data_IF_431053649987
#
_entry.id   IF_431053649987
#
_cell.length_a   1.000
_cell.length_b   1.000
_cell.length_c   1.000
_cell.angle_alpha   90.00
_cell.angle_beta   90.00
_cell.angle_gamma   90.00
#
_symmetry.space_group_name_H-M   'P 1'
#
loop_
_entity.id
_entity.type
_entity.pdbx_description
1 polymer ?
#
# COMPACT_ATOMS: atom_id res chain seq x y z
N UNK A 1 88.48 1.42 -41.20
CA UNK A 1 89.06 2.68 -41.00
C UNK A 1 88.41 4.20 -41.03
N UNK A 2 88.36 4.26 -39.62
CA UNK A 2 87.68 5.43 -39.24
C UNK A 2 86.21 5.70 -39.31
N UNK A 3 85.50 6.04 -38.01
CA UNK A 3 85.79 7.11 -36.87
C UNK A 3 85.51 8.19 -37.47
N UNK A 4 84.42 9.25 -37.04
CA UNK A 4 83.57 9.46 -35.51
C UNK A 4 82.76 10.62 -35.66
N UNK A 5 81.67 10.55 -35.01
CA UNK A 5 81.71 10.97 -33.20
C UNK A 5 80.01 11.43 -32.80
N UNK A 6 80.77 10.80 -31.44
CA UNK A 6 79.89 11.72 -30.04
C UNK A 6 78.73 11.44 -30.03
N UNK A 7 77.48 11.04 -29.08
CA UNK A 7 78.18 10.88 -27.71
C UNK A 7 77.05 10.66 -26.68
N UNK A 8 76.19 9.28 -26.28
CA UNK A 8 76.98 8.65 -24.98
C UNK A 8 76.30 9.44 -23.70
N UNK A 9 75.28 8.80 -22.88
CA UNK A 9 75.39 7.71 -22.19
C UNK A 9 74.26 7.69 -21.10
N UNK A 10 73.64 6.55 -21.00
CA UNK A 10 73.68 4.90 -19.86
C UNK A 10 73.04 5.43 -18.44
N UNK A 11 72.56 4.71 -17.72
CA UNK A 11 71.86 3.30 -17.51
C UNK A 11 73.18 3.28 -16.07
N UNK A 12 72.00 2.05 -15.46
CA UNK A 12 71.08 1.77 -14.61
C UNK A 12 71.46 1.23 -13.48
N UNK A 13 70.20 0.24 -12.74
CA UNK A 13 70.12 -0.40 -11.50
C UNK A 13 70.30 0.23 -9.81
N UNK A 14 69.49 -0.04 -9.12
CA UNK A 14 68.82 -1.41 -8.40
C UNK A 14 68.29 -1.05 -7.44
N UNK A 15 66.56 -1.23 -6.85
CA UNK A 15 66.02 -2.30 -5.40
C UNK A 15 66.10 -0.85 -3.91
N UNK A 16 65.42 -1.01 -3.61
CA UNK A 16 64.01 -2.16 -2.80
C UNK A 16 63.00 -1.27 -2.38
N UNK A 17 62.00 -2.16 -2.04
CA UNK A 17 60.94 -1.67 -0.78
C UNK A 17 60.69 -0.91 0.15
N UNK A 18 59.95 -0.86 1.03
CA UNK A 18 58.39 -1.24 0.96
C UNK A 18 57.54 -0.16 1.86
N UNK A 19 56.26 -0.86 1.97
CA UNK A 19 54.82 0.11 2.27
C UNK A 19 54.51 0.38 4.01
N UNK A 20 54.27 0.92 4.75
CA UNK A 20 52.97 0.65 5.59
C UNK A 20 53.22 2.32 6.33
N UNK A 21 52.17 2.91 7.07
CA UNK A 21 51.97 4.01 8.21
C UNK A 21 52.89 3.36 9.09
N UNK A 22 52.88 4.29 10.56
CA UNK A 22 51.92 5.57 11.14
C UNK A 22 52.57 6.08 11.76
N UNK A 23 52.09 7.08 12.80
CA UNK A 23 52.23 6.97 14.04
C UNK A 23 53.00 8.60 14.41
N UNK A 24 52.65 9.63 15.31
CA UNK A 24 52.85 10.50 16.71
C UNK A 24 54.37 9.87 16.49
N UNK A 25 54.76 11.61 16.97
CA UNK A 25 55.70 11.98 17.74
C UNK A 25 55.99 13.40 17.93
N UNK A 26 55.20 14.25 18.84
CA UNK A 26 56.04 14.48 20.05
C UNK A 26 57.15 15.59 20.08
N UNK A 27 57.36 16.73 21.15
CA UNK A 27 58.25 17.33 21.71
C UNK A 27 59.18 17.67 21.09
N UNK A 28 59.37 19.35 21.07
CA UNK A 28 60.51 20.67 21.99
C UNK A 28 59.50 21.74 21.45
N UNK A 29 59.57 22.21 22.55
CA UNK A 29 59.54 22.31 24.14
C UNK A 29 58.96 23.79 24.40
N UNK A 30 57.74 23.63 25.40
CA UNK A 30 57.99 24.36 26.61
C UNK A 30 57.87 25.94 26.63
N UNK A 31 56.17 26.53 27.29
CA UNK A 31 56.45 26.28 28.79
C UNK A 31 54.74 26.49 28.88
N UNK A 32 54.05 26.33 29.99
CA UNK A 32 52.98 27.13 30.71
C UNK A 32 51.66 27.31 29.94
N UNK A 33 50.72 26.58 30.39
CA UNK A 33 49.08 26.24 30.45
C UNK A 33 48.80 27.19 31.36
N UNK A 34 46.94 27.19 31.29
CA UNK A 34 46.47 27.75 30.74
C UNK A 34 44.90 28.75 31.42
N UNK A 35 44.24 29.20 30.90
CA UNK A 35 42.55 29.31 31.01
C UNK A 35 41.70 29.63 30.06
N UNK A 36 40.67 28.77 29.08
CA UNK A 36 39.70 28.32 29.01
C UNK A 36 38.91 29.60 29.18
N UNK A 37 37.91 30.08 27.93
CA UNK A 37 36.68 29.53 27.61
C UNK A 37 36.41 30.37 25.72
N UNK A 38 36.19 29.35 24.88
CA UNK A 38 35.58 29.23 23.51
C UNK A 38 33.96 29.80 23.89
N UNK A 39 33.43 30.83 23.66
CA UNK A 39 32.18 31.36 23.40
C UNK A 39 31.49 30.52 22.41
N UNK A 40 30.73 29.54 22.60
CA UNK A 40 29.92 28.17 22.18
C UNK A 40 28.38 29.43 21.31
N UNK A 41 28.13 29.35 20.29
CA UNK A 41 26.80 29.94 19.68
C UNK A 41 25.67 29.47 20.56
N UNK A 42 24.92 30.51 21.38
CA UNK A 42 23.88 30.26 21.99
C UNK A 42 22.79 29.96 20.94
N UNK A 43 21.82 28.87 21.41
CA UNK A 43 20.87 28.26 21.08
C UNK A 43 19.86 28.77 21.40
N UNK A 44 19.13 29.75 20.52
CA UNK A 44 17.62 30.37 20.81
C UNK A 44 16.44 29.31 21.65
N UNK A 45 16.32 29.52 22.92
CA UNK A 45 15.11 28.74 23.07
C UNK A 45 13.62 29.05 21.84
N UNK A 46 13.00 28.52 22.41
CA UNK A 46 11.45 28.56 21.32
C UNK A 46 10.97 29.29 22.60
N UNK A 47 10.34 30.72 21.81
CA UNK A 47 9.28 31.31 23.29
C UNK A 47 7.73 30.22 23.41
N UNK A 48 7.72 30.42 24.82
CA UNK A 48 6.67 29.10 25.48
C UNK A 48 5.52 29.91 26.01
N UNK A 49 5.16 31.44 24.97
CA UNK A 49 3.79 32.15 24.63
C UNK A 49 3.32 31.86 23.87
N UNK A 50 2.47 30.74 23.87
CA UNK A 50 0.85 30.88 22.85
C UNK A 50 -0.10 31.19 23.51
N UNK A 51 -0.34 32.55 23.42
CA UNK A 51 -1.37 32.86 23.82
C UNK A 51 -2.65 32.46 23.07
N UNK A 52 -3.40 30.80 24.00
CA UNK A 52 -4.06 30.12 23.24
C UNK A 52 -5.63 30.96 23.89
N UNK A 53 -5.97 31.53 22.31
CA UNK A 53 -7.55 32.03 22.61
C UNK A 53 -7.72 30.86 22.95
N UNK A 54 -8.57 30.32 24.08
CA UNK A 54 -10.03 29.40 24.21
C UNK A 54 -11.13 29.34 23.42
N UNK A 55 -11.29 29.38 22.41
CA UNK A 55 -12.67 29.18 21.39
C UNK A 55 -13.30 28.37 22.30
N UNK A 56 -14.26 29.27 22.81
CA UNK A 56 -14.94 28.18 24.11
C UNK A 56 -16.30 27.76 22.65
N UNK A 57 -16.11 26.33 22.41
CA UNK A 57 -17.03 25.35 21.94
C UNK A 57 -17.99 25.46 22.28
N UNK A 58 -19.21 26.31 21.89
CA UNK A 58 -20.19 26.29 22.81
C UNK A 58 -21.04 24.93 22.40
N UNK A 59 -21.16 24.46 23.53
CA UNK A 59 -21.81 22.67 23.70
C UNK A 59 -22.94 22.62 22.77
N UNK A 60 -23.32 22.98 21.89
CA UNK A 60 -24.65 23.26 20.78
C UNK A 60 -23.36 22.99 19.30
N UNK A 61 -22.62 22.65 18.78
CA UNK A 61 -22.49 22.51 17.45
C UNK A 61 -21.49 21.54 17.04
N UNK A 62 -21.60 19.97 17.96
CA UNK A 62 -21.49 18.44 17.61
C UNK A 62 -22.23 17.72 17.76
N UNK A 63 -23.36 18.08 17.42
CA UNK A 63 -24.26 16.94 16.82
C UNK A 63 -23.78 16.80 15.24
N UNK A 64 -22.60 15.83 15.30
CA UNK A 64 -22.83 15.09 14.30
C UNK A 64 -23.76 13.84 13.79
N UNK A 65 -24.76 14.09 12.96
CA UNK A 65 -26.14 13.25 12.84
C UNK A 65 -25.03 12.17 11.93
N UNK A 66 -24.72 11.28 13.02
CA UNK A 66 -24.07 9.96 11.90
C UNK A 66 -25.57 9.32 11.96
N UNK A 67 -26.18 9.49 10.72
CA UNK A 67 -27.12 8.88 9.91
C UNK A 67 -27.49 7.56 10.43
N UNK A 68 -28.05 7.12 11.16
CA UNK A 68 -27.73 5.64 11.42
C UNK A 68 -28.72 4.28 10.41
N UNK A 69 -27.40 4.00 10.11
CA UNK A 69 -27.16 2.06 9.53
C UNK A 69 -28.01 2.05 9.94
N UNK A 70 -29.54 1.24 8.82
CA UNK A 70 -29.81 -0.09 9.86
C UNK A 70 -29.28 -1.11 9.94
N UNK A 71 -29.36 -1.37 11.75
CA UNK A 71 -28.39 -2.87 12.04
C UNK A 71 -29.51 -4.02 12.35
N UNK A 72 -28.67 -5.28 11.24
CA UNK A 72 -29.69 -6.60 11.38
C UNK A 72 -28.45 -7.69 11.32
N UNK A 73 -28.97 -8.63 11.35
CA UNK A 73 -28.49 -9.71 11.80
C UNK A 73 -28.29 -10.63 10.95
N UNK A 74 -29.58 -10.86 10.04
CA UNK A 74 -29.48 -11.74 8.89
C UNK A 74 -29.75 -11.30 7.51
N UNK A 75 -28.46 -11.59 6.69
CA UNK A 75 -28.24 -11.48 5.02
C UNK A 75 -29.26 -11.13 4.28
N UNK A 76 -30.72 -12.13 4.64
CA UNK A 76 -31.89 -12.03 3.56
C UNK A 76 -32.34 -10.68 4.05
N UNK A 77 -32.87 -10.57 5.13
CA UNK A 77 -33.47 -9.08 5.10
C UNK A 77 -32.66 -8.26 5.20
N UNK A 78 -31.17 -8.00 5.14
CA UNK A 78 -30.43 -6.74 5.18
C UNK A 78 -30.58 -6.62 3.26
N UNK A 79 -30.43 -8.07 2.60
CA UNK A 79 -31.04 -7.89 0.91
C UNK A 79 -32.40 -7.39 1.11
N UNK A 80 -32.96 -7.73 1.72
CA UNK A 80 -34.19 -7.25 1.14
C UNK A 80 -34.59 -6.17 1.11
N UNK A 81 -34.00 -5.44 2.46
CA UNK A 81 -34.03 -4.23 2.92
C UNK A 81 -33.20 -2.83 1.82
N UNK A 82 -31.78 -3.38 1.22
CA UNK A 82 -31.65 -3.14 0.06
C UNK A 82 -31.55 -3.05 -1.12
N UNK A 83 -33.06 -3.99 -1.50
CA UNK A 83 -33.09 -4.14 -2.59
C UNK A 83 -33.88 -3.24 -3.72
N UNK A 84 -33.22 -3.10 -4.87
CA UNK A 84 -33.66 -2.34 -6.10
C UNK A 84 -34.74 -2.97 -7.02
N UNK A 85 -34.86 -2.33 -7.83
CA UNK A 85 -36.03 -3.29 -8.73
C UNK A 85 -35.25 -4.28 -9.89
N UNK A 86 -34.72 -5.32 -9.33
CA UNK A 86 -33.86 -6.13 -10.33
C UNK A 86 -34.03 -7.69 -10.15
N UNK A 87 -34.50 -8.17 -11.53
CA UNK A 87 -34.68 -9.53 -11.97
C UNK A 87 -33.31 -10.43 -11.91
N UNK A 88 -33.74 -11.52 -10.87
CA UNK A 88 -32.68 -12.62 -10.80
C UNK A 88 -31.58 -12.18 -9.29
N UNK A 89 -30.68 -12.77 -9.53
CA UNK A 89 -29.80 -12.81 -8.06
C UNK A 89 -29.66 -11.25 -7.90
N UNK A 90 -29.71 -10.98 -6.78
CA UNK A 90 -29.17 -9.89 -5.99
C UNK A 90 -27.98 -9.68 -6.06
N UNK A 91 -27.63 -8.48 -6.77
CA UNK A 91 -26.04 -7.70 -6.34
C UNK A 91 -26.46 -6.50 -5.95
N UNK A 92 -25.49 -6.26 -4.89
CA UNK A 92 -25.12 -5.20 -3.92
C UNK A 92 -23.77 -5.06 -3.98
N UNK A 93 -23.89 -3.08 -3.53
CA UNK A 93 -22.64 -2.74 -3.10
C UNK A 93 -22.20 -3.27 -1.49
N UNK A 94 -20.88 -3.63 -1.40
CA UNK A 94 -20.37 -3.75 -0.03
C UNK A 94 -19.23 -2.51 0.75
N UNK A 95 -19.19 -1.73 1.67
CA UNK A 95 -18.23 -0.76 2.05
C UNK A 95 -18.44 -1.14 3.67
N UNK A 96 -17.25 -0.26 4.25
CA UNK A 96 -16.87 -0.70 5.29
C UNK A 96 -16.66 -2.19 6.24
N UNK A 97 -16.53 -2.93 5.00
CA UNK A 97 -16.43 -4.41 5.34
C UNK A 97 -15.19 -4.91 5.98
N UNK A 98 -15.39 -6.57 6.38
CA UNK A 98 -14.18 -7.16 6.83
C UNK A 98 -14.51 -8.67 6.71
N UNK A 99 -13.38 -8.91 6.50
CA UNK A 99 -13.99 -10.70 5.92
C UNK A 99 -13.05 -11.24 7.30
N UNK A 100 -13.74 -12.33 7.61
CA UNK A 100 -13.11 -13.41 8.87
C UNK A 100 -13.42 -14.66 9.11
N UNK A 101 -13.46 -14.96 9.76
CA UNK A 101 -13.49 -16.87 10.25
C UNK A 101 -14.80 -16.62 11.01
N UNK A 102 -15.18 -17.66 11.81
CA UNK A 102 -16.24 -17.90 12.57
C UNK A 102 -16.12 -17.50 14.12
N UNK A 103 -14.39 -17.18 14.19
CA UNK A 103 -14.54 -16.74 15.50
C UNK A 103 -13.79 -15.09 15.34
N UNK A 104 -14.64 -14.32 14.15
CA UNK A 104 -14.33 -13.04 14.33
C UNK A 104 -13.31 -12.80 13.72
N UNK A 105 -11.90 -13.25 13.73
CA UNK A 105 -10.71 -13.29 13.33
C UNK A 105 -10.49 -12.65 11.65
N UNK A 106 -10.07 -11.29 11.55
CA UNK A 106 -10.09 -11.14 10.08
C UNK A 106 -8.58 -12.03 9.51
N UNK A 107 -9.26 -12.39 8.25
CA UNK A 107 -8.69 -13.46 7.31
C UNK A 107 -8.32 -12.91 6.14
N UNK A 108 -7.45 -13.08 5.12
CA UNK A 108 -7.42 -12.98 3.66
C UNK A 108 -8.59 -14.21 2.98
N UNK A 109 -9.10 -13.69 2.05
CA UNK A 109 -10.29 -14.70 1.53
C UNK A 109 -10.15 -15.51 0.56
N UNK A 110 -9.17 -15.19 -0.25
CA UNK A 110 -8.41 -16.01 -1.33
C UNK A 110 -8.92 -17.29 -1.68
N UNK A 111 -8.17 -18.28 -0.70
CA UNK A 111 -8.45 -19.66 -0.74
C UNK A 111 -9.72 -20.11 0.52
N UNK A 112 -10.65 -20.04 -0.63
CA UNK A 112 -11.61 -20.45 0.56
C UNK A 112 -12.37 -21.48 0.71
N UNK A 113 -11.13 -22.67 0.40
CA UNK A 113 -11.56 -24.13 0.45
C UNK A 113 -10.17 -24.41 1.95
N UNK A 114 -9.90 -22.89 2.49
CA UNK A 114 -9.27 -23.26 3.81
C UNK A 114 -10.17 -23.85 5.22
N UNK A 115 -10.72 -22.55 4.54
CA UNK A 115 -11.42 -21.85 6.01
C UNK A 115 -12.87 -21.12 5.84
N UNK A 116 -13.71 -21.36 6.79
CA UNK A 116 -15.00 -20.68 6.27
C UNK A 116 -15.45 -19.21 6.65
N UNK A 117 -15.06 -18.38 5.53
CA UNK A 117 -14.93 -16.87 5.47
C UNK A 117 -16.67 -16.27 5.47
N UNK A 118 -16.98 -15.99 6.55
CA UNK A 118 -18.01 -14.71 6.78
C UNK A 118 -17.87 -12.99 6.63
N UNK A 119 -18.97 -12.48 6.20
CA UNK A 119 -18.66 -10.74 5.76
C UNK A 119 -19.36 -10.20 6.90
N UNK A 120 -18.72 -9.46 7.02
CA UNK A 120 -19.48 -8.14 8.37
C UNK A 120 -19.37 -6.62 7.46
N UNK A 121 -20.01 -5.97 7.32
CA UNK A 121 -20.08 -4.80 6.66
C UNK A 121 -21.05 -4.00 6.21
N UNK A 122 -21.30 -2.55 5.51
CA UNK A 122 -22.49 -2.14 5.72
C UNK A 122 -22.82 -2.55 3.80
N UNK A 123 -24.58 -3.02 3.75
CA UNK A 123 -24.59 -3.36 2.17
C UNK A 123 -25.54 -2.39 2.07
N UNK A 124 -24.66 -2.17 0.90
CA UNK A 124 -25.77 -0.98 -0.02
C UNK A 124 -26.61 -1.33 -1.29
N UNK A 125 -27.69 -1.06 -1.82
CA UNK A 125 -28.37 -1.03 -3.45
C UNK A 125 -27.14 -0.92 -4.27
N UNK A 126 -27.27 -1.85 -5.27
CA UNK A 126 -26.08 -1.27 -6.52
C UNK A 126 -26.23 0.13 -7.31
N UNK A 127 -27.54 0.00 -7.52
CA UNK A 127 -27.49 1.50 -7.83
C UNK A 127 -27.63 2.45 -7.01
N UNK A 128 -26.39 3.55 -7.26
CA UNK A 128 -26.47 5.08 -6.32
C UNK A 128 -27.65 5.81 -6.20
N UNK A 129 -28.31 5.27 -5.09
CA UNK A 129 -29.88 6.56 -5.29
C UNK A 129 -29.25 7.83 -5.37
N UNK A 130 -29.81 8.69 -6.05
CA UNK A 130 -29.65 10.18 -5.67
C UNK A 130 -30.54 11.02 -4.38
N UNK A 131 -30.93 10.29 -4.11
CA UNK A 131 -31.85 10.51 -2.65
C UNK A 131 -30.84 10.04 -1.63
N UNK A 132 -30.79 11.18 -0.84
CA UNK A 132 -29.80 10.93 0.10
C UNK A 132 -30.25 10.37 1.55
N UNK A 133 -31.68 10.01 1.47
CA UNK A 133 -32.01 9.30 2.47
C UNK A 133 -32.71 7.95 1.97
N UNK A 134 -32.58 7.55 0.70
CA UNK A 134 -33.03 5.84 -0.09
C UNK A 134 -31.73 5.46 0.29
N UNK A 135 -30.13 5.89 -0.09
CA UNK A 135 -28.94 5.38 -0.30
C UNK A 135 -28.47 4.89 1.39
N UNK A 136 -29.69 4.47 2.16
CA UNK A 136 -29.37 3.85 3.78
C UNK A 136 -28.30 2.37 3.23
N UNK A 137 -27.25 2.68 3.64
CA UNK A 137 -26.93 0.95 4.14
C UNK A 137 -27.79 0.01 5.11
N UNK A 138 -27.27 -0.70 5.40
CA UNK A 138 -28.12 -1.78 6.25
C UNK A 138 -26.95 -2.52 6.73
N UNK A 139 -26.00 -2.08 7.94
CA UNK A 139 -25.26 -2.92 8.43
C UNK A 139 -25.63 -4.48 8.66
N UNK A 140 -24.63 -5.31 8.23
CA UNK A 140 -24.92 -6.49 8.79
C UNK A 140 -23.61 -7.39 9.17
N UNK A 141 -23.91 -7.80 10.49
CA UNK A 141 -22.42 -8.89 10.97
C UNK A 141 -22.38 -10.37 10.60
N UNK A 142 -21.48 -10.53 10.33
CA UNK A 142 -21.30 -11.79 10.14
C UNK A 142 -21.87 -12.82 9.21
N UNK A 143 -22.55 -11.81 7.90
CA UNK A 143 -23.56 -12.86 7.52
C UNK A 143 -22.28 -13.75 6.19
N UNK A 144 -23.05 -14.39 5.01
CA UNK A 144 -22.36 -15.48 4.59
C UNK A 144 -22.62 -16.53 5.24
N UNK A 145 -21.68 -17.38 4.52
CA UNK A 145 -20.66 -17.81 3.88
C UNK A 145 -20.06 -17.44 2.80
N UNK A 146 -19.29 -16.86 2.32
CA UNK A 146 -18.46 -16.61 0.91
C UNK A 146 -18.61 -17.84 0.27
N UNK A 147 -19.15 -18.06 -1.21
CA UNK A 147 -18.91 -19.20 -1.73
C UNK A 147 -17.44 -18.97 -3.19
N UNK A 148 -18.02 -18.15 -3.69
CA UNK A 148 -16.73 -17.94 -4.49
C UNK A 148 -16.43 -16.32 -4.56
N UNK A 149 -15.40 -15.87 -5.29
CA UNK A 149 -15.40 -14.61 -5.25
C UNK A 149 -15.12 -14.46 -7.31
N UNK A 150 -14.59 -13.28 -7.28
CA UNK A 150 -14.06 -12.86 -8.75
C UNK A 150 -13.88 -11.71 -9.51
N UNK A 151 -13.10 -11.44 -10.11
CA UNK A 151 -12.41 -10.01 -10.65
C UNK A 151 -12.72 -9.84 -11.70
N UNK A 152 -13.32 -8.92 -11.89
CA UNK A 152 -13.85 -8.15 -13.18
C UNK A 152 -13.28 -6.76 -13.92
N UNK A 153 -13.88 -5.98 -14.90
CA UNK A 153 -13.04 -4.95 -15.07
C UNK A 153 -11.89 -4.73 -15.72
N UNK A 154 -11.49 -6.25 -16.31
CA UNK A 154 -10.55 -6.20 -17.62
C UNK A 154 -10.25 -5.48 -18.51
N UNK A 155 -11.84 -5.06 -18.88
CA UNK A 155 -12.00 -3.90 -20.47
C UNK A 155 -11.85 -2.86 -20.05
N UNK A 156 -12.08 -2.14 -18.40
CA UNK A 156 -12.33 -0.82 -18.19
C UNK A 156 -10.80 -0.38 -17.88
N UNK A 157 -9.58 -1.84 -17.51
CA UNK A 157 -8.47 -1.58 -16.93
C UNK A 157 -8.75 -1.17 -15.36
N UNK A 158 -9.65 -1.36 -14.89
CA UNK A 158 -9.64 -0.82 -12.90
C UNK A 158 -10.26 -2.65 -12.65
N UNK A 159 -9.58 -2.98 -11.73
CA UNK A 159 -10.39 -4.23 -11.13
C UNK A 159 -11.24 -4.18 -10.08
N UNK A 160 -12.37 -5.02 -10.29
CA UNK A 160 -13.74 -4.66 -9.51
C UNK A 160 -13.99 -6.24 -8.73
N UNK A 161 -13.90 -6.35 -7.62
CA UNK A 161 -13.56 -7.51 -6.92
C UNK A 161 -15.33 -7.62 -6.38
N UNK A 162 -15.57 -8.61 -6.55
CA UNK A 162 -16.66 -9.77 -6.10
C UNK A 162 -16.72 -10.35 -5.73
N UNK A 163 -17.69 -10.82 -4.73
CA UNK A 163 -17.69 -12.00 -3.65
C UNK A 163 -19.12 -12.53 -3.74
N UNK A 164 -19.00 -13.50 -4.02
CA UNK A 164 -20.69 -14.05 -4.07
C UNK A 164 -21.11 -15.16 -2.31
N UNK A 165 -21.94 -14.85 -1.86
CA UNK A 165 -22.66 -15.74 -0.72
C UNK A 165 -23.55 -16.64 -1.11
N UNK A 166 -24.72 -17.48 -0.90
CA UNK A 166 -25.66 -18.40 -1.03
C UNK A 166 -26.95 -17.37 -1.41
N UNK A 167 -26.92 -16.14 -1.02
CA UNK A 167 -27.78 -15.15 -1.33
C UNK A 167 -27.96 -13.95 -2.27
N UNK A 168 -27.07 -13.34 -2.33
CA UNK A 168 -26.22 -12.43 -3.67
C UNK A 168 -24.72 -12.52 -3.76
N UNK A 169 -24.85 -11.55 -4.26
CA UNK A 169 -23.34 -11.05 -5.16
C UNK A 169 -22.87 -9.66 -4.33
N UNK A 170 -21.86 -9.75 -4.17
CA UNK A 170 -21.35 -8.15 -3.89
C UNK A 170 -20.27 -7.65 -4.45
N UNK A 171 -20.10 -6.44 -4.71
CA UNK A 171 -19.26 -5.65 -5.18
C UNK A 171 -18.64 -4.57 -4.34
N UNK A 172 -17.18 -5.33 -3.76
CA UNK A 172 -16.58 -4.84 -2.86
C UNK A 172 -15.61 -3.49 -3.10
N UNK A 173 -16.47 -2.35 -2.41
CA UNK A 173 -16.21 -1.27 -2.65
C UNK A 173 -14.66 -0.68 -2.05
N UNK A 174 -14.93 -0.71 -0.61
CA UNK A 174 -13.84 -0.01 0.32
C UNK A 174 -14.40 -1.09 1.23
N UNK A 175 -12.88 -1.45 2.36
CA UNK A 175 -12.60 -2.52 3.14
C UNK A 175 -13.02 -1.25 4.73
N UNK A 176 -13.07 -2.54 5.47
CA UNK A 176 -13.13 -1.50 6.54
C UNK A 176 -11.29 -1.62 7.30
N UNK A 177 -10.85 0.25 7.63
CA UNK A 177 -9.80 0.75 8.08
C UNK A 177 -8.79 -0.57 8.74
N UNK A 178 -9.22 -1.54 9.38
CA UNK A 178 -8.42 -2.56 9.90
C UNK A 178 -8.10 -4.00 8.81
N UNK A 179 -9.52 -3.91 8.46
CA UNK A 179 -9.18 -5.10 7.32
C UNK A 179 -8.17 -4.57 6.16
N UNK A 180 -8.24 -3.20 5.51
CA UNK A 180 -7.25 -2.76 4.69
C UNK A 180 -6.34 -3.59 4.26
N UNK A 181 -5.22 -4.02 5.44
CA UNK A 181 -4.21 -4.41 4.98
C UNK A 181 -4.76 -5.91 4.17
N UNK A 182 -5.25 -6.64 4.05
CA UNK A 182 -5.45 -8.10 3.81
C UNK A 182 -5.91 -7.84 2.48
N UNK A 183 -6.89 -6.70 2.01
CA UNK A 183 -7.67 -5.75 0.47
C UNK A 183 -6.51 -5.63 0.01
N UNK A 184 -5.91 -4.28 0.48
CA UNK A 184 -4.96 -3.70 -0.28
C UNK A 184 -3.50 -4.94 -0.93
N UNK A 185 -3.40 -6.01 -0.28
CA UNK A 185 -2.40 -7.34 -1.10
C UNK A 185 -3.64 -8.32 -1.66
N UNK A 186 -4.83 -8.15 -1.90
CA UNK A 186 -5.68 -9.11 -2.78
C UNK A 186 -5.88 -7.92 -3.98
N UNK A 187 -6.23 -6.48 -3.99
CA UNK A 187 -6.63 -6.10 -4.89
C UNK A 187 -5.40 -5.36 -5.86
N UNK A 188 -3.54 -5.72 -4.92
CA UNK A 188 -2.75 -5.87 -5.97
C UNK A 188 -2.18 -6.91 -7.00
N UNK A 189 -2.95 -7.94 -6.08
CA UNK A 189 -3.03 -9.21 -6.97
C UNK A 189 -3.78 -9.11 -7.90
N UNK A 190 -4.99 -8.66 -8.24
CA UNK A 190 -6.10 -8.07 -8.81
C UNK A 190 -5.77 -7.38 -9.85
N UNK A 191 -4.98 -6.18 -9.68
CA UNK A 191 -4.12 -4.85 -10.40
C UNK A 191 -3.44 -5.67 -11.18
N UNK A 192 -2.47 -6.56 -11.16
CA UNK A 192 -1.74 -7.47 -11.93
C UNK A 192 -2.33 -8.37 -12.31
N UNK A 193 -3.24 -8.95 -12.24
CA UNK A 193 -3.95 -9.45 -13.32
C UNK A 193 -4.91 -8.65 -14.52
N UNK A 194 -5.38 -7.64 -14.51
CA UNK A 194 -5.93 -6.47 -15.20
C UNK A 194 -4.66 -6.24 -15.75
N UNK A 195 -3.81 -6.24 -15.44
CA UNK A 195 -1.99 -5.23 -16.30
C UNK A 195 -1.43 -6.69 -17.46
N UNK A 196 -1.47 -7.49 -16.72
CA UNK A 196 -1.19 -8.77 -17.52
C UNK A 196 -2.31 -9.01 -18.43
N UNK A 197 -3.58 -9.20 -18.73
CA UNK A 197 -4.67 -8.74 -19.55
C UNK A 197 -4.33 -8.14 -20.57
N UNK A 198 -4.14 -6.40 -19.93
CA UNK A 198 -3.98 -5.47 -20.87
C UNK A 198 -2.42 -5.38 -21.83
N UNK A 199 -1.35 -5.92 -21.32
CA UNK A 199 -0.28 -6.26 -21.98
C UNK A 199 -0.72 -7.66 -23.37
N UNK A 200 -1.31 -8.55 -22.45
CA UNK A 200 -1.58 -9.81 -24.01
C UNK A 200 -2.74 -9.56 -24.66
N UNK A 201 -3.46 -8.86 -24.54
CA UNK A 201 -4.32 -8.34 -25.47
C UNK A 201 -3.91 -7.35 -26.56
N UNK A 202 -2.78 -6.49 -26.47
CA UNK A 202 -1.69 -5.75 -27.53
C UNK A 202 -1.28 -6.42 -27.75
N UNK A 203 -1.00 -7.75 -27.62
CA UNK A 203 0.31 -8.44 -28.65
C UNK A 203 -0.89 -9.21 -29.58
N UNK A 204 -1.36 -8.57 -30.84
CA UNK A 204 -1.97 -8.96 -31.59
C UNK A 204 -0.84 -9.81 -32.78
N UNK A 205 0.01 -11.20 -32.12
CA UNK A 205 0.57 -11.86 -33.08
C UNK A 205 2.27 -11.74 -32.62
N UNK A 206 2.75 -11.18 -31.77
CA UNK A 206 4.21 -11.38 -31.71
C UNK A 206 4.09 -11.93 -30.57
N UNK A 207 5.52 -12.81 -30.66
CA UNK A 207 6.35 -13.74 -29.14
C UNK A 207 6.54 -12.84 -28.10
N UNK A 208 5.45 -12.15 -27.15
CA UNK A 208 6.01 -11.77 -26.26
C UNK A 208 6.57 -12.62 -25.22
N UNK A 209 7.73 -12.46 -24.61
CA UNK A 209 8.61 -13.38 -23.70
C UNK A 209 7.71 -12.82 -22.60
N UNK A 210 8.42 -13.86 -21.28
CA UNK A 210 8.21 -13.99 -20.38
C UNK A 210 8.83 -12.34 -19.19
N UNK A 211 9.77 -12.20 -19.30
CA UNK A 211 10.99 -11.26 -19.14
C UNK A 211 10.10 -10.16 -19.40
N UNK A 212 9.73 -9.87 -21.01
CA UNK A 212 9.04 -8.34 -21.58
C UNK A 212 7.65 -8.23 -21.15
N UNK A 213 6.94 -9.11 -20.31
CA UNK A 213 5.74 -9.63 -19.84
C UNK A 213 5.77 -8.61 -17.96
N UNK A 214 6.83 -9.45 -17.49
CA UNK A 214 7.06 -9.13 -16.45
C UNK A 214 7.34 -7.75 -16.31
N UNK A 215 8.49 -6.97 -16.89
CA UNK A 215 8.90 -5.72 -17.21
C UNK A 215 7.72 -4.99 -17.16
N UNK A 216 6.68 -5.21 -18.15
CA UNK A 216 5.56 -4.32 -18.53
C UNK A 216 4.89 -3.85 -17.04
N UNK A 217 4.70 -5.58 -16.41
CA UNK A 217 3.74 -5.08 -14.84
C UNK A 217 4.37 -4.65 -14.21
N UNK A 218 5.85 -5.28 -14.07
CA UNK A 218 6.38 -4.17 -12.37
C UNK A 218 6.06 -2.45 -13.30
N UNK A 219 6.34 -2.62 -14.48
CA UNK A 219 6.15 -0.78 -14.42
C UNK A 219 5.22 -0.13 -14.62
N UNK A 220 3.77 -0.93 -15.07
CA UNK A 220 2.56 -0.25 -14.62
C UNK A 220 2.29 -0.15 -13.12
N UNK A 221 2.53 -1.08 -12.45
CA UNK A 221 2.43 -1.21 -11.13
C UNK A 221 2.88 -0.57 -9.72
N UNK A 222 4.17 -0.20 -10.90
CA UNK A 222 5.42 0.77 -9.99
C UNK A 222 4.45 2.21 -8.67
N UNK A 223 3.42 2.42 -9.44
CA UNK A 223 2.71 3.94 -8.74
C UNK A 223 1.77 3.22 -7.71
N UNK A 224 1.57 1.84 -7.21
CA UNK A 224 0.47 1.10 -6.63
C UNK A 224 1.32 1.41 -4.93
N UNK A 225 0.28 2.14 -4.13
CA UNK A 225 0.67 2.19 -2.87
C UNK A 225 0.44 1.22 -1.69
N UNK A 226 0.02 -0.28 -1.66
CA UNK A 226 -0.43 -1.14 -1.98
C UNK A 226 0.20 -2.52 -0.86
N UNK A 227 1.83 -1.63 -0.18
CA UNK A 227 2.25 -2.64 0.71
C UNK A 227 2.75 -1.56 1.39
N UNK A 228 2.39 -1.56 2.82
CA UNK A 228 3.34 -1.19 4.00
C UNK A 228 4.61 -1.13 4.13
N UNK A 229 5.73 -0.31 4.14
CA UNK A 229 6.90 -0.09 3.50
C UNK A 229 8.08 -1.56 3.82
N UNK A 230 7.93 -1.84 2.73
CA UNK A 230 9.38 -3.16 2.24
C UNK A 230 9.08 -4.20 1.62
N UNK A 231 7.79 -4.32 0.80
CA UNK A 231 8.00 -4.98 -0.22
C UNK A 231 8.05 -4.53 -1.85
N UNK A 232 9.29 -4.56 -2.42
CA UNK A 232 9.08 -4.36 -3.62
C UNK A 232 8.16 -4.66 -4.80
N UNK A 233 7.77 -4.16 -5.91
CA UNK A 233 6.93 -4.08 -6.82
C UNK A 233 7.49 -5.60 -7.61
N UNK A 234 8.64 -5.50 -7.85
CA UNK A 234 9.27 -6.35 -8.52
C UNK A 234 8.96 -7.99 -7.58
N UNK A 235 9.62 -8.21 -5.99
CA UNK A 235 9.30 -8.49 -5.82
C UNK A 235 7.83 -9.84 -5.38
N UNK A 236 6.64 -8.86 -5.40
CA UNK A 236 5.48 -9.26 -5.31
C UNK A 236 5.19 -9.92 -6.49
N UNK A 237 5.52 -9.23 -7.80
CA UNK A 237 5.10 -10.29 -9.33
C UNK A 237 5.88 -11.26 -9.35
#
# INVERSE_FOLDING_TARGET
>A
TKNSKNKAISAPKAKMANDEKPKKRTASENIEDPAVSRKMPKRAAACSDFKEKSLRISKKDMVCETKKDGVVEEEVVAVRLTAAQEDGRPCRRLTDFTFHNSEGVSQPFEMLEADDIFISGLILPLEESADKDKGKGIRCEGFGRVEEWAISGYEDGSPVIWVSTELADYDCLKPSGSYKKFYDHFYAKASACIEVYKVLSKSRGGDLSLDELLAGVVRKMSGMKCFSRGVSIRDFI
#
